data_IF_110401670900
#
_entry.id   IF_110401670900
#
_cell.length_a   1.000
_cell.length_b   1.000
_cell.length_c   1.000
_cell.angle_alpha   90.00
_cell.angle_beta   90.00
_cell.angle_gamma   90.00
#
_symmetry.space_group_name_H-M   'P 1'
#
loop_
_entity.id
_entity.type
_entity.pdbx_description
1 polymer ?
#
# COMPACT_ATOMS: atom_id res chain seq x y z
N UNK A 1 -5.04 -11.32 16.95
CA UNK A 1 -3.67 -10.85 17.35
C UNK A 1 -2.83 -10.07 16.93
N UNK A 2 -3.72 -8.78 15.79
CA UNK A 2 -3.44 -8.22 15.35
C UNK A 2 -3.12 -6.66 16.16
N UNK A 3 -3.56 -6.69 17.61
CA UNK A 3 -3.17 -5.75 18.55
C UNK A 3 -1.58 -5.76 18.84
N UNK A 4 -1.60 -6.97 19.31
CA UNK A 4 0.04 -7.73 19.32
C UNK A 4 1.34 -7.24 18.54
N UNK A 5 0.71 -7.95 17.34
CA UNK A 5 1.55 -7.13 16.50
C UNK A 5 1.90 -5.62 16.28
N UNK A 6 0.84 -4.94 15.89
CA UNK A 6 1.27 -3.78 16.05
C UNK A 6 2.05 -2.93 17.15
N UNK A 7 1.44 -3.26 18.71
CA UNK A 7 2.47 -3.19 19.89
C UNK A 7 3.68 -3.30 19.66
N UNK A 8 4.61 -4.72 18.73
CA UNK A 8 6.01 -5.09 18.64
C UNK A 8 6.15 -4.15 17.15
N UNK A 9 5.32 -4.09 16.81
CA UNK A 9 5.82 -2.54 15.23
C UNK A 9 6.13 -1.42 16.18
N UNK A 10 5.50 -0.68 17.04
CA UNK A 10 5.33 0.55 17.10
C UNK A 10 6.82 0.40 18.60
N UNK A 11 7.48 -0.92 19.17
CA UNK A 11 8.42 -0.88 19.93
C UNK A 11 9.60 -1.08 18.82
N UNK A 12 9.67 -1.10 17.68
CA UNK A 12 10.67 -1.66 16.41
C UNK A 12 11.06 -2.78 16.59
N UNK A 13 10.42 -3.73 17.39
CA UNK A 13 10.22 -5.13 17.37
C UNK A 13 10.11 -5.59 16.14
N UNK A 14 10.31 -5.75 15.14
CA UNK A 14 10.29 -5.87 13.12
C UNK A 14 9.86 -7.30 13.25
N UNK A 15 10.93 -7.93 14.01
CA UNK A 15 11.14 -9.36 13.81
C UNK A 15 9.98 -10.41 14.47
N UNK A 16 9.43 -10.05 15.69
CA UNK A 16 8.37 -10.27 16.42
C UNK A 16 6.88 -10.32 15.59
N UNK A 17 6.71 -8.78 15.46
CA UNK A 17 5.50 -8.07 14.89
C UNK A 17 6.00 -8.96 13.25
N UNK A 18 6.54 -9.45 12.69
CA UNK A 18 6.70 -10.49 11.24
C UNK A 18 6.07 -11.93 11.63
N UNK A 19 6.77 -12.20 12.40
CA UNK A 19 6.41 -13.52 13.09
C UNK A 19 4.84 -13.98 13.34
N UNK A 20 4.11 -13.05 13.90
CA UNK A 20 3.01 -12.88 14.41
C UNK A 20 2.48 -12.71 13.01
N UNK A 21 2.68 -11.48 12.64
CA UNK A 21 1.39 -11.25 10.94
C UNK A 21 1.62 -12.84 9.83
N UNK A 22 2.87 -13.04 9.70
CA UNK A 22 2.79 -14.48 9.08
C UNK A 22 1.40 -15.60 9.60
N UNK A 23 1.79 -15.83 10.79
CA UNK A 23 0.86 -16.83 11.79
C UNK A 23 -0.80 -16.19 11.50
N UNK A 24 -1.22 -15.00 11.36
CA UNK A 24 -2.32 -14.26 10.99
C UNK A 24 -2.54 -14.31 9.50
N UNK A 25 -1.84 -13.93 8.59
CA UNK A 25 -1.84 -14.10 7.15
C UNK A 25 -2.39 -15.77 6.86
N UNK A 26 -1.87 -16.96 7.37
CA UNK A 26 -1.93 -18.12 6.96
C UNK A 26 -3.05 -18.70 7.80
N UNK A 27 -3.31 -18.37 8.80
CA UNK A 27 -4.49 -18.44 9.24
C UNK A 27 -5.83 -17.93 8.71
N UNK A 28 -5.54 -16.82 8.49
CA UNK A 28 -7.09 -16.17 7.70
C UNK A 28 -6.53 -16.58 6.54
N UNK A 29 -5.68 -17.40 5.68
CA UNK A 29 -5.95 -17.78 4.41
C UNK A 29 -6.74 -18.88 4.21
N UNK A 30 -5.96 -19.71 5.40
CA UNK A 30 -7.33 -20.94 5.80
C UNK A 30 -8.60 -20.80 5.97
N UNK A 31 -8.55 -20.01 6.94
CA UNK A 31 -10.37 -20.33 7.50
C UNK A 31 -11.35 -18.96 6.81
N UNK A 32 -10.66 -18.06 6.03
CA UNK A 32 -11.03 -16.86 5.71
C UNK A 32 -11.25 -17.38 3.90
N UNK A 33 -9.62 -17.50 3.29
CA UNK A 33 -9.81 -17.71 1.94
C UNK A 33 -8.92 -16.70 1.72
N UNK A 34 -7.84 -17.13 0.74
CA UNK A 34 -7.14 -15.98 0.20
C UNK A 34 -7.58 -14.14 -0.36
N UNK A 35 -8.57 -14.28 -0.35
CA UNK A 35 -9.82 -13.40 -0.87
C UNK A 35 -10.08 -12.34 0.06
N UNK A 36 -10.18 -12.86 0.93
CA UNK A 36 -11.08 -11.92 1.89
C UNK A 36 -9.94 -11.41 2.37
N UNK A 37 -11.14 -9.39 2.47
CA UNK A 37 -10.55 -8.39 2.79
C UNK A 37 -9.13 -8.45 4.10
N UNK A 38 -9.79 -9.22 5.31
CA UNK A 38 -8.55 -9.59 6.54
C UNK A 38 -7.67 -10.05 5.93
N UNK A 39 -7.68 -11.08 5.20
CA UNK A 39 -6.11 -11.69 4.66
C UNK A 39 -5.31 -10.81 4.23
N UNK A 40 -6.02 -9.84 3.12
CA UNK A 40 -5.24 -9.06 2.16
C UNK A 40 -4.97 -7.88 3.10
N UNK A 41 -5.85 -7.21 4.20
CA UNK A 41 -4.97 -6.48 5.73
C UNK A 41 -3.97 -6.87 6.32
N UNK A 42 -4.11 -8.47 6.35
CA UNK A 42 -2.88 -9.24 7.37
C UNK A 42 -1.58 -9.02 6.24
N UNK A 43 -1.64 -9.62 4.84
CA UNK A 43 -0.57 -9.41 3.82
C UNK A 43 0.28 -8.17 3.69
N UNK A 44 -0.44 -6.85 4.15
CA UNK A 44 -0.70 -5.43 3.82
C UNK A 44 0.28 -5.25 5.20
N UNK A 45 0.12 -5.57 5.89
CA UNK A 45 0.45 -5.26 7.32
C UNK A 45 1.99 -5.67 7.35
N UNK A 46 2.06 -6.91 6.37
CA UNK A 46 3.43 -7.56 6.99
C UNK A 46 4.53 -6.97 5.89
N UNK A 47 4.08 -6.35 4.61
CA UNK A 47 4.55 -5.56 3.89
C UNK A 47 4.75 -4.34 4.49
N UNK A 48 4.55 -3.29 5.16
CA UNK A 48 5.22 -2.59 5.66
C UNK A 48 5.95 -2.69 6.69
N UNK A 49 6.39 -4.09 7.53
CA UNK A 49 7.30 -4.50 8.65
C UNK A 49 8.40 -5.10 7.70
N UNK A 50 8.39 -5.73 6.50
CA UNK A 50 9.22 -5.78 5.62
C UNK A 50 9.85 -3.97 5.31
N UNK A 51 8.95 -3.31 4.64
CA UNK A 51 9.84 -2.14 4.29
C UNK A 51 10.02 -1.44 5.39
N UNK A 52 9.77 -1.79 7.11
CA UNK A 52 10.59 -1.08 7.86
C UNK A 52 11.93 -1.83 8.28
N UNK A 53 11.79 -3.00 8.05
CA UNK A 53 13.31 -3.82 8.10
C UNK A 53 14.56 -3.71 6.92
N UNK A 54 13.43 -2.55 5.65
CA UNK A 54 14.63 -2.73 4.79
C UNK A 54 14.71 -3.52 3.26
N UNK A 55 13.14 -4.20 3.99
CA UNK A 55 13.52 -5.58 3.11
C UNK A 55 11.75 -5.21 1.70
N UNK A 56 12.61 -4.87 1.01
CA UNK A 56 12.14 -3.77 0.43
C UNK A 56 11.38 -4.83 -1.04
N UNK A 57 11.72 -5.78 -1.51
CA UNK A 57 11.63 -6.67 -2.58
C UNK A 57 10.72 -7.21 -2.27
N UNK A 58 10.83 -8.10 -0.90
CA UNK A 58 9.37 -8.57 -0.14
C UNK A 58 8.50 -8.10 0.06
N UNK A 59 8.37 -6.21 0.38
CA UNK A 59 7.40 -5.93 0.32
C UNK A 59 6.54 -5.70 -0.68
N UNK A 60 7.53 -5.16 -1.76
CA UNK A 60 6.78 -5.21 -3.12
C UNK A 60 6.18 -6.06 -3.65
N UNK A 61 6.55 -7.40 -3.42
CA UNK A 61 6.21 -8.72 -4.13
C UNK A 61 4.58 -9.27 -3.22
N UNK A 62 4.51 -8.79 -1.62
CA UNK A 62 3.52 -9.07 -0.88
C UNK A 62 2.51 -7.66 -1.73
N UNK A 63 3.12 -6.45 -1.68
CA UNK A 63 1.93 -5.56 -2.65
C UNK A 63 1.22 -5.72 -3.54
N UNK A 64 1.96 -6.21 -4.37
CA UNK A 64 1.82 -6.55 -5.55
C UNK A 64 0.26 -7.75 -5.47
N UNK A 65 0.45 -8.65 -4.72
CA UNK A 65 -0.08 -9.61 -4.53
C UNK A 65 -1.50 -9.24 -3.60
N UNK A 66 -1.68 -8.19 -2.98
CA UNK A 66 -2.38 -7.54 -2.39
C UNK A 66 -3.57 -6.34 -3.64
N UNK A 67 -2.93 -6.10 -3.95
CA UNK A 67 -2.99 -5.18 -5.63
C UNK A 67 -3.69 -5.79 -6.38
N UNK A 68 -3.35 -7.27 -6.92
CA UNK A 68 -3.81 -7.84 -7.94
C UNK A 68 -5.30 -8.84 -7.41
N UNK A 69 -5.19 -9.37 -5.86
CA UNK A 69 -6.44 -10.03 -5.34
C UNK A 69 -7.19 -8.44 -5.28
N UNK A 70 -6.94 -7.68 -4.65
CA UNK A 70 -7.92 -6.72 -4.17
C UNK A 70 -8.73 -6.11 -5.79
N UNK A 71 -7.68 -6.01 -6.34
CA UNK A 71 -8.48 -5.59 -8.16
C UNK A 71 -9.29 -6.64 -8.56
N UNK A 72 -9.29 -8.00 -8.20
CA UNK A 72 -10.60 -9.24 -8.30
C UNK A 72 -11.05 -9.21 -7.62
N UNK A 73 -11.14 -9.22 -6.10
CA UNK A 73 -12.37 -9.14 -5.29
C UNK A 73 -13.14 -8.13 -5.41
N UNK A 74 -12.78 -6.48 -4.93
CA UNK A 74 -13.78 -5.56 -4.82
C UNK A 74 -13.15 -4.71 -6.34
N UNK A 75 -12.40 -4.43 -6.81
CA UNK A 75 -12.44 -3.81 -8.13
C UNK A 75 -11.22 -2.46 -7.88
N UNK A 76 -11.26 -2.45 -8.91
CA UNK A 76 -9.90 -1.21 -9.00
C UNK A 76 -10.26 0.32 -8.45
N UNK A 77 -11.72 0.28 -8.23
CA UNK A 77 -11.22 1.41 -7.58
C UNK A 77 -11.87 1.18 -6.23
N UNK A 78 -12.16 0.08 -5.45
CA UNK A 78 -11.68 0.31 -3.88
C UNK A 78 -10.36 0.84 -2.85
N UNK A 79 -11.44 1.52 -2.23
CA UNK A 79 -10.35 2.18 -1.34
C UNK A 79 -8.97 1.51 -0.46
N UNK A 80 -9.33 0.39 -0.56
CA UNK A 80 -8.19 -0.83 0.03
C UNK A 80 -7.06 -1.41 -1.31
N UNK A 81 -7.97 -1.20 -2.66
CA UNK A 81 -6.84 -1.69 -3.84
C UNK A 81 -5.74 -0.17 -3.41
N UNK A 82 -6.32 1.05 -3.83
CA UNK A 82 -5.95 2.39 -4.09
C UNK A 82 -4.76 2.90 -2.87
N UNK A 83 -5.40 2.18 -1.60
CA UNK A 83 -4.24 2.07 -0.83
C UNK A 83 -2.67 1.66 -0.67
N UNK A 84 -3.09 0.14 -1.30
CA UNK A 84 -2.14 -0.96 -2.26
C UNK A 84 -1.47 -0.54 -2.92
N UNK A 85 -1.81 -0.20 -3.85
CA UNK A 85 -1.16 0.97 -5.13
C UNK A 85 -0.26 2.28 -4.70
N UNK A 86 -0.92 2.80 -3.95
CA UNK A 86 0.00 4.08 -3.20
C UNK A 86 0.79 3.25 -2.41
N UNK A 87 0.90 2.31 -1.67
CA UNK A 87 2.19 2.03 -1.69
C UNK A 87 3.08 1.18 -2.25
N UNK A 88 2.63 1.03 -3.05
CA UNK A 88 3.30 0.06 -4.31
C UNK A 88 4.30 0.90 -4.36
N UNK A 89 3.46 2.45 -5.08
CA UNK A 89 4.23 3.74 -5.67
C UNK A 89 5.17 4.02 -4.88
N UNK A 90 5.11 4.41 -3.80
CA UNK A 90 6.10 4.70 -2.50
C UNK A 90 6.97 3.79 -2.38
N UNK A 91 7.00 2.47 -2.16
CA UNK A 91 7.78 1.34 -2.26
C UNK A 91 9.05 1.90 -3.82
N UNK A 92 7.95 1.72 -5.06
CA UNK A 92 8.98 2.52 -5.93
C UNK A 92 10.03 3.51 -6.18
N UNK A 93 9.38 4.31 -5.46
CA UNK A 93 10.02 5.96 -5.60
C UNK A 93 11.26 5.66 -4.32
N UNK A 94 11.26 4.60 -3.46
CA UNK A 94 12.34 4.30 -2.09
C UNK A 94 13.57 3.46 -3.11
N UNK A 95 12.83 2.63 -3.83
CA UNK A 95 14.02 2.36 -4.91
C UNK A 95 14.83 2.81 -5.94
N UNK A 96 14.29 4.05 -6.44
CA UNK A 96 14.70 5.01 -7.31
C UNK A 96 13.89 4.56 -8.92
N UNK A 97 12.96 3.60 -8.68
CA UNK A 97 12.23 3.38 -9.94
C UNK A 97 10.90 4.36 -9.75
N UNK A 98 11.43 5.53 -10.54
CA UNK A 98 10.41 6.40 -10.66
C UNK A 98 9.65 6.73 -11.69
N UNK A 99 9.50 5.63 -12.78
CA UNK A 99 8.42 5.91 -13.53
C UNK A 99 7.21 4.68 -13.22
N UNK A 100 7.97 4.00 -12.85
CA UNK A 100 6.47 2.83 -12.20
C UNK A 100 5.53 3.45 -10.98
N UNK A 101 6.61 4.15 -10.28
CA UNK A 101 5.83 5.02 -8.97
C UNK A 101 4.58 6.12 -9.51
N UNK A 102 5.21 6.91 -10.63
CA UNK A 102 4.70 7.63 -11.31
C UNK A 102 3.25 6.97 -11.97
N UNK A 103 3.39 6.22 -12.88
CA UNK A 103 2.32 5.64 -13.23
C UNK A 103 1.51 5.03 -12.72
N UNK A 104 1.50 4.23 -11.37
CA UNK A 104 0.68 4.23 -10.39
C UNK A 104 0.04 4.57 -9.49
N UNK A 105 0.53 6.14 -9.41
CA UNK A 105 0.47 7.28 -8.53
C UNK A 105 -0.69 7.89 -9.79
N UNK A 106 -0.35 8.27 -10.44
CA UNK A 106 -1.45 8.38 -11.57
C UNK A 106 -2.92 7.89 -11.77
N UNK A 107 -2.93 6.34 -11.61
CA UNK A 107 -4.48 5.28 -11.50
C UNK A 107 -4.51 5.57 -10.43
N UNK A 108 -3.97 5.82 -9.35
CA UNK A 108 -4.59 6.12 -7.75
C UNK A 108 -5.06 7.47 -8.01
N UNK A 109 -4.78 8.47 -8.26
CA UNK A 109 -5.54 9.89 -8.40
C UNK A 109 -6.68 10.12 -9.69
N UNK A 110 -6.55 9.20 -10.06
CA UNK A 110 -7.75 9.22 -11.29
C UNK A 110 -8.87 8.59 -11.06
N UNK A 111 -8.37 7.47 -10.46
CA UNK A 111 -9.71 6.68 -9.83
C UNK A 111 -10.21 7.38 -8.60
N UNK A 112 -9.60 7.96 -7.33
CA UNK A 112 -9.76 8.93 -6.18
C UNK A 112 -10.92 10.13 -7.15
N UNK A 113 -10.22 10.88 -8.04
CA UNK A 113 -11.13 11.81 -8.70
C UNK A 113 -12.35 11.32 -8.97
N UNK A 114 -12.24 10.04 -9.90
CA UNK A 114 -13.54 9.75 -10.19
C UNK A 114 -14.44 9.25 -9.11
N UNK A 115 -13.97 9.02 -8.07
CA UNK A 115 -14.90 8.12 -6.82
C UNK A 115 -15.26 9.29 -6.16
N UNK A 116 -14.46 10.51 -5.49
CA UNK A 116 -14.34 10.97 -4.52
C UNK A 116 -14.86 12.32 -4.78
N UNK A 117 -14.56 12.50 -5.75
CA UNK A 117 -14.15 14.05 -6.38
C UNK A 117 -12.82 15.10 -6.03
N UNK A 118 -12.67 16.00 -5.94
CA UNK A 118 -11.53 16.67 -6.21
C UNK A 118 -11.13 17.43 -4.79
N UNK A 119 -12.10 17.22 -4.07
CA UNK A 119 -11.76 18.31 -2.64
C UNK A 119 -11.54 17.38 -1.68
N UNK A 120 -11.97 15.32 -1.74
CA UNK A 120 -12.00 14.47 -0.82
C UNK A 120 -10.09 14.94 -0.02
N UNK A 121 -10.62 14.23 1.05
CA UNK A 121 -9.17 14.61 2.21
C UNK A 121 -8.45 13.71 1.04
N UNK A 122 -8.48 12.13 0.80
CA UNK A 122 -7.64 11.34 0.13
C UNK A 122 -7.25 11.46 -1.14
N UNK A 123 -8.40 12.32 -2.03
CA UNK A 123 -7.71 12.67 -3.35
C UNK A 123 -6.45 14.00 -2.95
N UNK A 124 -6.40 14.67 -1.92
CA UNK A 124 -6.15 15.83 -1.55
C UNK A 124 -4.84 14.90 -1.24
N UNK A 125 -4.79 14.24 -0.12
CA UNK A 125 -3.39 13.46 0.10
C UNK A 125 -2.96 12.61 -0.96
N UNK A 126 -3.14 12.17 -1.68
CA UNK A 126 -2.50 11.36 -3.17
C UNK A 126 -1.90 12.65 -3.72
N UNK A 127 -2.47 14.21 -4.24
CA UNK A 127 -1.82 15.05 -4.53
C UNK A 127 -0.55 15.70 -3.65
N UNK A 128 -1.31 15.76 -2.68
CA UNK A 128 0.32 16.01 -1.58
C UNK A 128 1.49 15.13 -1.47
N UNK A 129 0.84 14.07 -1.58
CA UNK A 129 2.12 13.04 -1.39
C UNK A 129 2.68 12.63 -2.61
N UNK A 130 1.98 12.52 -3.81
CA UNK A 130 2.73 12.66 -5.15
C UNK A 130 3.38 14.38 -5.42
N UNK A 131 3.50 15.34 -4.76
CA UNK A 131 4.51 16.50 -4.27
C UNK A 131 5.02 15.67 -3.44
N UNK A 132 6.31 14.99 -4.00
CA UNK A 132 7.43 14.38 -2.94
C UNK A 132 8.04 15.31 -2.51
N UNK A 133 8.77 15.39 -1.13
CA UNK A 133 9.46 16.65 -0.39
C UNK A 133 11.15 16.90 -0.98
N UNK A 134 11.62 15.82 -1.97
CA UNK A 134 12.87 15.87 -2.43
C UNK A 134 13.50 17.07 -3.24
N UNK A 135 11.88 18.13 -3.85
CA UNK A 135 12.61 18.90 -4.75
C UNK A 135 12.50 18.47 -6.37
N UNK A 136 12.72 17.53 -6.16
CA UNK A 136 12.28 16.56 -7.62
C UNK A 136 10.86 16.73 -8.40
N UNK A 137 9.91 17.73 -7.82
CA UNK A 137 8.78 17.23 -7.51
C UNK A 137 7.85 16.72 -8.61
N UNK A 138 7.65 15.60 -8.88
CA UNK A 138 6.60 15.06 -9.94
C UNK A 138 5.99 16.04 -10.62
N UNK A 139 6.48 16.44 -12.27
CA UNK A 139 6.09 17.31 -12.88
C UNK A 139 4.34 17.44 -13.33
N UNK A 140 3.88 16.31 -12.91
CA UNK A 140 2.36 15.57 -13.48
C UNK A 140 1.59 16.25 -12.75
N UNK A 141 1.63 16.53 -11.27
CA UNK A 141 0.78 17.51 -10.27
C UNK A 141 0.30 18.71 -10.94
N UNK A 142 1.73 19.63 -11.12
CA UNK A 142 1.34 21.04 -12.10
C UNK A 142 1.00 21.30 -13.16
N UNK A 143 1.03 19.97 -14.03
CA UNK A 143 0.20 20.73 -15.31
C UNK A 143 -1.27 20.36 -15.34
N UNK A 144 -1.93 20.12 -14.83
CA UNK A 144 -3.25 18.99 -14.50
C UNK A 144 -4.39 20.17 -13.60
N UNK A 145 -3.88 21.03 -12.78
CA UNK A 145 -4.73 22.14 -11.74
C UNK A 145 -4.38 23.26 -12.58
#
# INVERSE_FOLDING_TARGET
MANLASTYWNQGRWNEAEELQMQEMETCKRVLGSEHPSTLTSIGNLALTYKNQGRWNEAKELQIQVMETSKRVVGHEHPDTLASMNNLALTYHRQGRWKEAEELGEQVLESRKRMLGHEHPDTLASIAEGLFPDGHGCRWIRRRL
#
